data_IF_329800783949
#
_entry.id   IF_329800783949
#
_cell.length_a   1.000
_cell.length_b   1.000
_cell.length_c   1.000
_cell.angle_alpha   90.00
_cell.angle_beta   90.00
_cell.angle_gamma   90.00
#
_symmetry.space_group_name_H-M   'P 1'
#
loop_
_entity.id
_entity.type
_entity.pdbx_description
1 polymer ?
#
# COMPACT_ATOMS: atom_id res chain seq x y z
N UNK A 1 13.18 -29.05 -3.79
CA UNK A 1 12.43 -28.97 -2.30
C UNK A 1 12.44 -27.62 -2.12
N UNK A 2 13.81 -27.22 -1.89
CA UNK A 2 14.15 -25.97 -1.23
C UNK A 2 12.86 -24.76 -1.29
N UNK A 3 12.82 -24.68 -3.03
CA UNK A 3 12.18 -23.79 -3.69
C UNK A 3 10.42 -23.49 -3.75
N UNK A 4 9.82 -24.89 -3.37
CA UNK A 4 8.66 -25.38 -3.28
C UNK A 4 8.12 -24.93 -1.85
N UNK A 5 8.92 -25.42 -0.63
CA UNK A 5 8.79 -24.77 1.00
C UNK A 5 8.83 -23.44 0.92
N UNK A 6 9.82 -22.42 -0.03
CA UNK A 6 9.41 -20.97 0.39
C UNK A 6 8.23 -20.45 -0.79
N UNK A 7 8.30 -20.63 -1.47
CA UNK A 7 6.69 -20.47 -1.92
C UNK A 7 5.45 -20.83 -1.04
N UNK A 8 5.43 -22.19 -0.33
CA UNK A 8 4.64 -22.20 0.67
C UNK A 8 4.41 -21.19 1.84
N UNK A 9 5.62 -20.78 2.19
CA UNK A 9 6.00 -20.05 3.54
C UNK A 9 5.14 -18.37 2.90
N UNK A 10 5.73 -18.02 1.82
CA UNK A 10 5.17 -17.02 1.06
C UNK A 10 3.86 -16.64 0.88
N UNK A 11 3.12 -17.84 0.66
CA UNK A 11 1.58 -18.01 0.61
C UNK A 11 0.95 -17.80 2.27
N UNK A 12 1.61 -18.56 2.83
CA UNK A 12 0.90 -18.25 3.84
C UNK A 12 1.47 -17.26 4.79
N UNK A 13 2.16 -16.62 4.88
CA UNK A 13 2.13 -15.26 4.97
C UNK A 13 1.53 -14.33 4.28
N UNK A 14 1.33 -14.40 3.63
CA UNK A 14 0.42 -12.65 2.59
C UNK A 14 -0.72 -13.17 3.01
N UNK A 15 -1.14 -14.86 3.10
CA UNK A 15 -2.51 -15.01 4.24
C UNK A 15 -2.66 -14.51 5.32
N UNK A 16 -1.91 -14.74 6.07
CA UNK A 16 -1.66 -14.33 7.63
C UNK A 16 -2.41 -12.78 7.35
N UNK A 17 -0.88 -11.86 6.78
CA UNK A 17 -1.28 -10.76 7.23
C UNK A 17 -2.84 -9.75 6.31
N UNK A 18 -3.35 -10.56 5.10
CA UNK A 18 -4.81 -10.39 4.93
C UNK A 18 -5.82 -10.43 5.66
N UNK A 19 -5.03 -11.62 6.26
CA UNK A 19 -6.67 -11.93 7.12
C UNK A 19 -6.34 -11.45 8.36
N UNK A 20 -5.25 -10.65 9.06
CA UNK A 20 -5.52 -10.24 10.24
C UNK A 20 -5.97 -8.64 10.43
N UNK A 21 -6.08 -8.42 8.24
CA UNK A 21 -6.55 -6.77 8.37
C UNK A 21 -7.57 -6.94 8.32
N UNK A 22 -8.43 -8.18 7.82
CA UNK A 22 -10.09 -8.60 7.24
C UNK A 22 -10.40 -8.47 9.44
N UNK A 23 -9.92 -9.55 9.87
CA UNK A 23 -10.29 -9.46 11.10
C UNK A 23 -10.21 -8.47 12.30
N UNK A 24 -9.31 -7.97 11.52
CA UNK A 24 -9.01 -6.52 12.95
C UNK A 24 -8.60 -5.15 11.98
N UNK A 25 -9.44 -4.50 11.27
CA UNK A 25 -9.19 -3.00 10.57
C UNK A 25 -8.65 -2.09 11.77
N UNK A 26 -8.85 -2.42 13.04
CA UNK A 26 -8.61 -1.32 13.95
C UNK A 26 -6.44 -1.39 13.53
N UNK A 27 -6.29 -2.48 13.22
CA UNK A 27 -4.81 -2.67 13.13
C UNK A 27 -3.93 -2.21 12.24
N UNK A 28 -4.87 -1.73 11.10
CA UNK A 28 -3.98 -0.73 10.59
C UNK A 28 -3.39 0.96 10.74
N UNK A 29 -4.49 1.17 11.65
CA UNK A 29 -4.23 2.79 12.56
C UNK A 29 -3.16 2.44 13.19
N UNK A 30 -2.40 0.62 13.64
CA UNK A 30 -0.87 1.10 14.27
C UNK A 30 -0.06 0.42 13.55
N UNK A 31 -0.08 0.21 12.19
CA UNK A 31 0.61 0.00 11.36
C UNK A 31 1.44 1.06 10.46
N UNK A 32 0.08 1.99 10.27
CA UNK A 32 0.25 3.34 9.49
C UNK A 32 0.89 4.25 10.87
N UNK A 33 0.81 4.04 11.78
CA UNK A 33 1.71 4.73 13.25
C UNK A 33 2.43 4.22 13.32
N UNK A 34 3.02 3.26 12.88
CA UNK A 34 4.75 2.79 13.37
C UNK A 34 5.60 3.13 11.88
N UNK A 35 4.51 3.00 10.89
CA UNK A 35 5.27 3.57 9.47
C UNK A 35 5.75 4.57 9.51
N UNK A 36 5.49 6.04 9.55
CA UNK A 36 5.06 6.61 9.65
C UNK A 36 5.27 7.49 10.85
N UNK A 37 6.52 7.51 10.84
CA UNK A 37 8.00 8.03 12.26
C UNK A 37 9.28 8.74 11.83
N UNK A 38 9.29 10.17 12.38
CA UNK A 38 10.57 11.00 11.76
C UNK A 38 11.48 10.35 12.14
N UNK A 39 12.09 9.55 13.12
CA UNK A 39 13.15 8.64 13.15
C UNK A 39 13.50 8.01 11.82
N UNK A 40 12.35 7.12 11.19
CA UNK A 40 12.35 6.50 10.06
C UNK A 40 12.91 7.60 8.56
N UNK A 41 12.15 8.29 8.79
CA UNK A 41 12.53 9.14 7.68
C UNK A 41 13.72 10.20 7.94
N UNK A 42 14.10 9.97 9.13
CA UNK A 42 15.75 10.68 9.28
C UNK A 42 17.16 9.37 8.65
N UNK A 43 16.27 8.18 8.60
CA UNK A 43 17.24 7.19 8.09
C UNK A 43 17.58 6.77 6.41
N UNK A 44 15.82 7.27 5.86
CA UNK A 44 15.83 7.67 4.45
C UNK A 44 16.58 8.52 4.03
N UNK A 45 17.04 10.35 5.17
CA UNK A 45 17.51 11.15 4.59
C UNK A 45 19.33 10.80 4.73
N UNK A 46 19.83 9.86 5.33
CA UNK A 46 20.71 9.59 5.97
C UNK A 46 21.19 8.79 4.74
N UNK A 47 20.39 8.12 4.28
CA UNK A 47 20.69 6.84 3.06
C UNK A 47 21.27 8.19 1.59
N UNK A 48 19.78 8.71 1.50
CA UNK A 48 20.49 10.15 0.44
C UNK A 48 21.18 10.90 0.55
N UNK A 49 21.73 11.30 1.91
CA UNK A 49 22.83 11.73 1.76
C UNK A 49 24.66 11.27 1.27
N UNK A 50 24.33 9.77 1.14
CA UNK A 50 25.65 8.80 1.18
C UNK A 50 25.15 7.95 -0.32
N UNK A 51 23.76 7.94 -0.84
CA UNK A 51 24.19 7.55 -2.66
C UNK A 51 23.59 8.86 -3.04
N UNK A 52 24.75 9.22 -3.51
CA UNK A 52 24.70 10.34 -4.96
C UNK A 52 24.83 10.39 -6.04
N UNK A 53 24.63 9.13 -6.38
CA UNK A 53 24.43 8.74 -7.90
C UNK A 53 23.22 8.50 -8.51
N UNK A 54 21.73 8.86 -7.68
CA UNK A 54 20.32 8.86 -7.51
C UNK A 54 20.18 9.91 -7.77
N UNK A 55 21.45 11.03 -7.86
CA UNK A 55 20.70 12.61 -7.10
C UNK A 55 20.09 13.10 -8.53
N UNK A 56 20.14 13.31 -9.81
CA UNK A 56 19.56 13.80 -10.52
C UNK A 56 18.21 13.03 -11.05
N UNK A 57 18.14 11.72 -11.05
CA UNK A 57 16.62 10.91 -11.37
C UNK A 57 16.24 11.90 -9.94
N UNK A 58 16.76 11.34 -8.19
CA UNK A 58 15.79 11.62 -7.55
C UNK A 58 15.44 13.10 -7.80
N UNK A 59 16.09 14.32 -8.07
CA UNK A 59 16.05 15.58 -8.29
C UNK A 59 14.22 15.80 -9.28
N UNK A 60 14.37 15.01 -10.46
CA UNK A 60 13.12 14.68 -11.31
C UNK A 60 11.54 14.47 -9.81
N UNK A 61 11.65 13.41 -9.23
CA UNK A 61 10.96 12.78 -8.60
C UNK A 61 10.55 13.49 -7.54
N UNK A 62 11.57 14.46 -6.89
CA UNK A 62 11.37 16.05 -6.27
C UNK A 62 10.44 17.06 -6.57
N UNK A 63 10.33 17.22 -8.26
CA UNK A 63 9.85 18.01 -8.84
C UNK A 63 8.32 18.02 -9.13
N UNK A 64 7.78 16.24 -9.59
CA UNK A 64 6.45 15.44 -9.71
C UNK A 64 6.15 15.75 -8.42
N UNK A 65 6.89 15.23 -6.81
CA UNK A 65 6.11 15.18 -5.83
C UNK A 65 5.92 16.58 -5.43
N UNK A 66 6.37 17.71 -5.63
CA UNK A 66 6.35 19.00 -5.61
C UNK A 66 4.93 19.90 -6.33
N UNK A 67 5.07 19.24 -7.46
CA UNK A 67 3.53 19.57 -8.38
C UNK A 67 2.46 18.50 -8.14
N UNK A 68 2.73 17.54 -7.34
CA UNK A 68 1.57 16.65 -6.94
C UNK A 68 1.11 17.73 -5.38
N UNK A 69 1.68 17.58 -4.43
CA UNK A 69 1.48 18.35 -3.57
C UNK A 69 0.61 19.76 -3.96
N UNK A 70 1.04 20.54 -4.61
CA UNK A 70 0.26 21.75 -5.15
C UNK A 70 -0.73 21.11 -5.79
N UNK A 71 -0.96 20.37 -6.13
CA UNK A 71 -2.68 19.61 -6.94
C UNK A 71 -3.50 18.61 -6.22
N UNK A 72 -3.03 19.26 -4.35
CA UNK A 72 -3.38 18.59 -3.59
C UNK A 72 -3.39 16.88 -2.87
N UNK A 73 -2.49 16.20 -3.81
CA UNK A 73 -2.33 14.66 -4.07
C UNK A 73 -2.63 14.12 -2.36
N UNK A 74 -2.66 15.17 -1.42
CA UNK A 74 -2.42 14.58 -0.09
C UNK A 74 -4.06 14.38 0.40
N UNK A 75 -4.85 15.32 -0.36
CA UNK A 75 -6.20 15.21 0.43
C UNK A 75 -6.41 13.75 0.51
N UNK A 76 -6.95 13.38 1.31
CA UNK A 76 -8.21 12.12 2.01
C UNK A 76 -9.19 11.61 0.42
N UNK A 77 -9.50 12.31 0.04
CA UNK A 77 -10.12 11.71 -1.84
C UNK A 77 -8.88 11.16 -2.41
N UNK A 78 -7.70 11.51 -2.66
CA UNK A 78 -6.87 11.08 -3.58
C UNK A 78 -5.75 9.98 -2.54
N UNK A 79 -5.71 9.83 -1.32
CA UNK A 79 -5.74 8.46 -0.74
C UNK A 79 -6.61 7.92 -0.83
N UNK A 80 -7.50 7.98 -0.72
CA UNK A 80 -8.84 7.12 -0.71
C UNK A 80 -8.81 6.16 -1.97
N UNK A 81 -8.78 7.34 -2.93
CA UNK A 81 -8.71 6.88 -4.58
C UNK A 81 -7.81 5.78 -4.80
N UNK A 82 -6.56 6.36 -4.61
CA UNK A 82 -5.19 4.96 -4.81
C UNK A 82 -5.40 3.74 -4.18
N UNK A 83 -5.71 3.85 -3.04
CA UNK A 83 -5.79 3.04 -2.13
C UNK A 83 -7.68 1.48 -3.16
N UNK A 84 -7.79 2.69 -3.47
CA UNK A 84 -9.15 1.93 -4.56
C UNK A 84 -8.84 1.26 -5.59
N UNK A 85 -7.85 2.05 -6.55
CA UNK A 85 -6.81 1.49 -6.94
C UNK A 85 -6.63 -0.27 -7.33
N UNK A 86 -6.16 -0.26 -6.13
CA UNK A 86 -5.67 -1.29 -5.87
C UNK A 86 -6.54 -2.23 -5.24
N UNK A 87 -7.39 -2.00 -4.97
CA UNK A 87 -8.46 -3.02 -4.66
C UNK A 87 -9.15 -3.21 -5.32
N UNK A 88 -9.32 -3.04 -6.44
CA UNK A 88 -10.24 -2.92 -7.65
C UNK A 88 -9.52 -4.11 -8.14
N UNK A 89 -7.59 -4.34 -8.30
CA UNK A 89 -6.88 -4.85 -9.29
C UNK A 89 -6.95 -5.89 -8.20
N UNK A 90 -6.61 -6.12 -6.95
CA UNK A 90 -6.98 -7.49 -6.04
C UNK A 90 -8.77 -7.63 -6.41
N UNK A 91 -9.82 -7.58 -6.45
CA UNK A 91 -10.66 -7.86 -6.67
C UNK A 91 -10.99 -8.41 -8.69
N UNK A 92 -10.82 -8.04 -9.10
CA UNK A 92 -10.63 -8.55 -10.46
C UNK A 92 -9.62 -10.01 -10.44
N UNK A 93 -8.66 -10.10 -9.78
CA UNK A 93 -7.98 -11.61 -9.40
C UNK A 93 -8.91 -12.31 -8.57
N UNK A 94 -9.65 -11.82 -7.84
CA UNK A 94 -10.39 -12.53 -7.09
C UNK A 94 -12.00 -12.86 -7.34
N UNK A 95 -12.69 -12.30 -8.31
CA UNK A 95 -13.81 -12.35 -9.35
C UNK A 95 -13.34 -13.60 -10.38
N UNK A 96 -12.11 -13.67 -11.01
CA UNK A 96 -11.51 -14.67 -12.01
C UNK A 96 -11.34 -16.38 -10.89
N UNK A 97 -11.20 -16.20 -9.31
CA UNK A 97 -11.17 -16.88 -8.34
C UNK A 97 -12.51 -17.47 -8.03
N UNK A 98 -13.68 -16.44 -7.94
CA UNK A 98 -14.94 -16.70 -7.28
C UNK A 98 -15.62 -17.81 -8.76
N UNK A 99 -15.39 -17.11 -9.93
CA UNK A 99 -15.86 -18.51 -11.18
C UNK A 99 -15.74 -19.79 -11.44
N UNK A 100 -14.23 -20.17 -10.70
CA UNK A 100 -13.78 -21.82 -10.27
C UNK A 100 -15.37 -22.26 -9.17
N UNK A 101 -15.70 -23.11 -8.93
CA UNK A 101 -16.56 -23.86 -9.15
C UNK A 101 -15.68 -24.14 -7.09
N UNK A 102 -14.85 -24.89 -7.40
CA UNK A 102 -13.92 -25.30 -6.32
C UNK A 102 -13.60 -24.09 -5.14
N UNK A 103 -13.01 -23.03 -5.80
CA UNK A 103 -13.12 -21.24 -4.67
C UNK A 103 -14.20 -20.59 -4.26
N UNK A 104 -15.27 -21.03 -4.79
CA UNK A 104 -16.40 -19.85 -4.83
C UNK A 104 -17.09 -20.05 -3.63
N UNK A 105 -16.99 -20.72 -2.68
CA UNK A 105 -17.60 -20.79 -1.29
C UNK A 105 -16.72 -20.34 -0.39
N UNK A 106 -14.71 -20.11 -0.75
CA UNK A 106 -14.13 -19.90 0.21
C UNK A 106 -14.15 -17.91 -0.41
N UNK A 107 -13.96 -17.75 -1.38
CA UNK A 107 -14.18 -16.25 -1.57
C UNK A 107 -15.27 -15.53 -1.90
N UNK A 108 -16.26 -16.46 -1.09
CA UNK A 108 -17.68 -15.64 -0.65
C UNK A 108 -17.41 -15.14 0.38
N UNK A 109 -17.26 -16.68 1.20
CA UNK A 109 -16.93 -16.32 2.70
C UNK A 109 -15.71 -14.60 2.74
N UNK A 110 -14.91 -14.59 2.13
CA UNK A 110 -13.58 -13.80 2.43
C UNK A 110 -14.33 -12.21 2.13
N UNK A 111 -15.30 -12.10 1.16
CA UNK A 111 -16.07 -10.96 0.30
C UNK A 111 -16.79 -10.50 1.14
N UNK A 112 -17.49 -10.89 2.06
CA UNK A 112 -18.54 -11.09 2.80
C UNK A 112 -17.59 -10.37 4.43
N UNK A 113 -16.67 -10.96 4.23
CA UNK A 113 -15.75 -9.99 5.58
C UNK A 113 -14.90 -8.64 5.40
N UNK A 114 -14.53 -9.31 4.07
CA UNK A 114 -13.66 -8.15 3.32
C UNK A 114 -14.61 -6.74 3.08
N UNK A 115 -14.22 -5.84 4.21
CA UNK A 115 -14.97 -4.48 4.03
C UNK A 115 -14.39 -3.65 3.74
N UNK A 116 -13.98 -3.77 2.10
CA UNK A 116 -13.26 -2.91 1.38
C UNK A 116 -13.00 -1.34 1.61
N UNK A 117 -14.45 -1.06 1.81
CA UNK A 117 -14.67 0.49 1.99
C UNK A 117 -14.75 0.94 3.44
N UNK A 118 -14.40 -0.05 4.47
CA UNK A 118 -14.07 0.31 5.90
C UNK A 118 -12.22 0.08 5.99
N UNK A 119 -11.54 -0.38 4.65
CA UNK A 119 -9.99 -0.77 5.38
C UNK A 119 -9.53 0.74 4.31
N UNK A 120 -10.00 1.49 3.08
CA UNK A 120 -10.33 2.49 2.66
C UNK A 120 -10.12 3.27 3.98
N UNK A 121 -11.42 3.21 4.06
CA UNK A 121 -12.07 4.53 4.91
C UNK A 121 -10.72 4.85 6.39
N UNK A 122 -10.40 3.66 7.28
CA UNK A 122 -9.76 3.69 8.21
C UNK A 122 -8.09 4.16 7.91
N UNK A 123 -7.69 3.71 6.76
CA UNK A 123 -6.57 3.95 6.05
C UNK A 123 -6.14 5.60 5.94
N UNK A 124 -7.78 5.86 5.03
CA UNK A 124 -7.46 7.18 4.73
C UNK A 124 -7.30 7.82 5.65
N UNK A 125 -7.98 7.40 7.05
CA UNK A 125 -8.06 8.34 7.89
C UNK A 125 -6.94 8.33 8.98
N UNK A 126 -6.34 7.36 9.07
CA UNK A 126 -5.07 7.29 9.80
C UNK A 126 -4.22 7.60 9.10
N UNK A 127 -3.28 7.84 7.71
CA UNK A 127 -2.82 8.62 6.82
C UNK A 127 -3.37 10.19 6.98
N UNK A 128 -4.43 10.64 7.15
CA UNK A 128 -4.93 12.25 7.42
C UNK A 128 -4.66 12.52 8.54
N UNK A 129 -4.54 11.99 9.64
CA UNK A 129 -3.98 12.01 10.70
C UNK A 129 -2.45 12.56 10.68
N UNK A 130 -1.86 11.46 10.47
CA UNK A 130 -0.46 11.57 10.33
C UNK A 130 0.12 12.94 9.02
N UNK A 131 -0.27 12.98 8.26
CA UNK A 131 -0.02 14.37 8.01
C UNK A 131 -0.68 15.37 8.23
N UNK A 132 -1.75 14.85 8.76
CA UNK A 132 -2.23 16.73 9.23
C UNK A 132 -1.86 16.92 10.88
N UNK A 133 -1.52 16.48 12.35
CA UNK A 133 -0.34 16.33 12.47
C UNK A 133 -0.01 17.37 12.66
N UNK A 134 0.21 18.56 11.34
CA UNK A 134 0.88 19.90 10.77
C UNK A 134 -0.08 20.13 10.17
N UNK A 135 -1.27 20.57 10.16
CA UNK A 135 -2.54 21.60 10.07
C UNK A 135 -3.40 20.99 10.10
N UNK A 136 -4.42 21.86 11.04
CA UNK A 136 -5.50 22.06 10.75
C UNK A 136 -5.56 22.44 9.40
N UNK A 137 -7.12 21.88 8.71
CA UNK A 137 -7.69 22.62 7.53
C UNK A 137 -7.98 23.84 7.22
N UNK A 138 -8.26 24.14 8.74
CA UNK A 138 -8.52 25.65 8.95
C UNK A 138 -7.11 26.93 8.95
N UNK A 139 -6.12 26.33 8.69
CA UNK A 139 -5.00 27.16 8.05
C UNK A 139 -4.63 27.73 6.87
N UNK A 140 -4.62 28.61 6.33
CA UNK A 140 -4.24 29.39 5.29
C UNK A 140 -2.65 28.64 4.64
N UNK A 141 -1.54 28.05 5.37
CA UNK A 141 -0.45 28.11 5.13
C UNK A 141 -0.35 26.25 5.01
N UNK A 142 -1.31 25.36 5.18
CA UNK A 142 -0.96 24.11 5.50
C UNK A 142 -0.38 23.48 4.26
N UNK A 143 -0.83 23.73 3.23
CA UNK A 143 -0.35 22.95 2.19
C UNK A 143 1.96 23.96 2.00
N UNK A 144 1.92 24.87 2.78
CA UNK A 144 3.39 25.35 2.80
C UNK A 144 3.91 24.16 3.95
N UNK A 145 3.63 24.14 4.68
CA UNK A 145 3.71 22.79 5.85
C UNK A 145 4.37 21.82 5.58
N UNK A 146 3.43 21.29 4.31
CA UNK A 146 2.98 19.99 4.02
C UNK A 146 4.46 19.87 3.07
N UNK A 147 4.49 20.80 2.01
CA UNK A 147 5.20 20.71 1.26
C UNK A 147 7.15 21.38 2.47
N UNK A 148 6.97 21.75 2.91
CA UNK A 148 8.41 21.68 4.08
C UNK A 148 8.67 20.72 4.55
N UNK A 149 7.89 19.31 4.98
CA UNK A 149 8.09 18.35 5.55
C UNK A 149 8.27 17.14 4.52
N UNK A 150 7.76 16.87 3.57
CA UNK A 150 7.58 16.39 2.29
C UNK A 150 9.03 16.36 1.67
N UNK A 151 8.78 17.84 0.85
CA UNK A 151 10.00 18.37 0.09
C UNK A 151 11.77 18.32 0.59
N UNK A 152 11.95 18.98 1.98
CA UNK A 152 13.04 19.42 2.35
C UNK A 152 13.84 17.93 3.84
N UNK A 153 12.53 17.28 3.93
CA UNK A 153 13.04 16.06 4.96
C UNK A 153 12.97 14.66 4.09
N UNK A 154 13.03 13.46 5.03
CA UNK A 154 13.48 12.47 4.74
C UNK A 154 12.27 11.76 4.15
N UNK A 155 10.99 12.39 4.16
CA UNK A 155 9.54 11.55 3.64
C UNK A 155 9.69 11.94 2.28
N UNK A 156 10.54 12.89 1.24
CA UNK A 156 11.20 12.80 0.04
C UNK A 156 11.83 11.74 -0.53
N UNK A 157 12.55 11.61 0.21
CA UNK A 157 13.69 10.15 -0.39
C UNK A 157 12.88 9.11 0.16
N UNK A 158 12.15 8.65 1.11
CA UNK A 158 11.21 7.82 1.44
C UNK A 158 10.16 7.34 -0.01
N UNK A 159 9.73 8.44 -0.19
CA UNK A 159 8.71 8.48 -1.20
C UNK A 159 9.42 8.11 -2.29
N UNK A 160 10.52 8.71 -3.05
CA UNK A 160 11.10 8.04 -4.10
C UNK A 160 11.30 6.85 -4.28
N UNK A 161 11.92 6.38 -3.45
CA UNK A 161 12.54 5.14 -2.98
C UNK A 161 11.42 3.88 -3.20
N UNK A 162 10.10 4.23 -2.34
CA UNK A 162 8.73 3.48 -2.49
C UNK A 162 8.64 3.57 -3.66
N UNK A 163 8.05 4.79 -4.33
CA UNK A 163 7.81 4.48 -5.49
C UNK A 163 8.79 3.66 -6.48
N UNK A 164 9.97 3.69 -6.77
CA UNK A 164 10.92 2.78 -7.20
C UNK A 164 10.93 1.56 -6.46
N UNK A 165 10.73 1.29 -5.52
CA UNK A 165 10.62 -0.43 -5.48
C UNK A 165 9.18 -0.67 -5.96
N UNK A 166 8.14 -0.04 -5.81
CA UNK A 166 7.19 -0.78 -6.29
C UNK A 166 7.06 -0.38 -7.72
N UNK A 167 7.87 0.13 -8.30
CA UNK A 167 7.87 -0.36 -10.09
C UNK A 167 8.61 -1.73 -10.30
N UNK A 168 9.42 -1.84 -8.93
CA UNK A 168 10.36 -3.63 -9.14
C UNK A 168 9.70 -4.55 -8.99
N UNK A 169 8.73 -4.23 -8.03
CA UNK A 169 8.72 -5.15 -6.84
C UNK A 169 7.13 -5.76 -7.40
N UNK A 170 6.26 -4.49 -7.82
CA UNK A 170 5.09 -4.78 -8.11
C UNK A 170 4.43 -3.65 -9.33
N UNK A 171 5.34 -4.25 -10.72
CA UNK A 171 5.27 -2.98 -11.74
C UNK A 171 3.68 -2.91 -12.13
N UNK A 172 2.50 -3.96 -11.98
CA UNK A 172 1.17 -4.01 -12.05
C UNK A 172 0.93 -2.94 -11.45
N UNK A 173 1.23 -3.16 -10.28
CA UNK A 173 0.03 -2.06 -9.25
C UNK A 173 0.73 -0.35 -9.80
N UNK A 174 2.35 -0.50 -9.62
CA UNK A 174 3.17 0.78 -10.19
C UNK A 174 2.02 1.30 -11.02
N UNK A 175 2.28 0.85 -12.68
CA UNK A 175 1.56 1.54 -13.59
C UNK A 175 -0.12 2.27 -14.01
N UNK A 176 -0.71 1.47 -12.39
CA UNK A 176 -1.68 2.08 -12.10
C UNK A 176 -1.53 3.03 -11.09
N UNK A 177 -0.95 3.47 -10.52
CA UNK A 177 -1.00 4.59 -9.27
C UNK A 177 0.07 5.39 -10.28
N UNK A 178 0.61 5.48 -11.45
CA UNK A 178 1.84 6.07 -11.58
C UNK A 178 1.47 7.27 -12.36
N UNK A 179 -0.30 7.06 -13.21
CA UNK A 179 -0.79 8.06 -14.06
C UNK A 179 -1.39 9.13 -13.41
N UNK A 180 -1.51 9.16 -12.26
CA UNK A 180 -2.03 10.13 -10.81
C UNK A 180 -1.33 10.68 -9.78
N UNK A 181 0.51 9.90 -9.79
CA UNK A 181 0.94 10.46 -9.04
C UNK A 181 0.94 10.09 -7.67
N UNK A 182 0.25 8.92 -7.50
CA UNK A 182 0.13 8.02 -6.84
C UNK A 182 1.10 6.98 -6.27
N UNK A 183 1.90 6.94 -6.85
CA UNK A 183 2.73 5.85 -6.52
C UNK A 183 3.97 7.05 -5.37
N UNK A 184 3.82 8.09 -5.76
CA UNK A 184 4.49 8.84 -4.55
C UNK A 184 4.07 9.12 -3.43
N UNK A 185 2.60 8.84 -3.35
CA UNK A 185 1.88 9.09 -1.71
C UNK A 185 1.90 7.10 -1.19
N UNK A 186 2.34 6.41 -2.43
CA UNK A 186 2.74 5.14 -1.60
C UNK A 186 2.65 4.92 -0.46
N UNK A 187 3.65 5.20 -0.24
CA UNK A 187 4.64 4.59 1.44
C UNK A 187 3.88 5.47 2.51
N UNK A 188 2.82 6.03 2.11
CA UNK A 188 2.16 6.35 3.52
C UNK A 188 1.07 5.51 3.87
N UNK A 189 0.72 4.74 2.84
CA UNK A 189 -0.58 3.81 3.63
C UNK A 189 0.12 2.21 2.52
N UNK A 190 1.15 1.91 2.35
CA UNK A 190 1.87 0.42 1.74
C UNK A 190 1.33 -0.18 3.33
N UNK A 191 1.79 0.09 4.48
CA UNK A 191 1.36 -1.17 5.40
C UNK A 191 0.24 -1.92 5.90
N UNK A 192 -0.79 -1.25 5.11
CA UNK A 192 -2.39 -1.47 5.04
C UNK A 192 -2.59 -2.01 3.64
N UNK A 193 -2.25 -1.84 3.18
CA UNK A 193 -2.48 -2.31 1.10
C UNK A 193 -1.38 -3.49 0.86
N UNK A 194 0.04 -3.23 1.52
CA UNK A 194 1.22 -4.70 0.86
C UNK A 194 0.00 -6.08 0.87
N UNK A 195 -0.17 -6.26 1.85
CA UNK A 195 -0.78 -7.79 1.72
C UNK A 195 -1.49 -7.98 0.41
N UNK A 196 -2.31 -6.83 -0.09
CA UNK A 196 -3.06 -7.26 -1.22
C UNK A 196 -2.28 -6.95 -2.30
N UNK A 197 -1.42 -6.31 -2.66
CA UNK A 197 -0.13 -6.09 -3.21
C UNK A 197 0.43 -7.11 -3.67
N UNK A 198 0.57 -7.71 -2.47
CA UNK A 198 1.67 -8.89 -2.58
C UNK A 198 0.99 -10.47 -3.09
N UNK A 199 -0.31 -10.35 -2.77
CA UNK A 199 -0.96 -10.81 -3.58
C UNK A 199 -1.27 -11.19 -4.92
N UNK A 200 -1.76 -9.59 -5.66
CA UNK A 200 -1.74 -9.51 -6.62
C UNK A 200 -0.75 -10.22 -7.62
N UNK A 201 0.54 -9.35 -7.16
CA UNK A 201 2.03 -9.65 -7.51
C UNK A 201 2.14 -11.22 -8.08
N UNK A 202 1.64 -12.00 -6.86
CA UNK A 202 1.97 -13.86 -6.99
C UNK A 202 0.73 -13.83 -8.51
N UNK A 203 -0.26 -13.41 -8.15
CA UNK A 203 -1.29 -14.04 -9.16
C UNK A 203 -0.55 -13.09 -10.74
N UNK A 204 -0.31 -12.69 -10.49
CA UNK A 204 0.82 -11.52 -11.73
C UNK A 204 1.80 -12.44 -12.48
N UNK A 205 2.71 -12.86 -11.83
CA UNK A 205 4.27 -13.44 -12.01
C UNK A 205 3.63 -14.99 -11.89
N UNK A 206 2.93 -15.52 -11.35
CA UNK A 206 2.65 -17.11 -11.28
C UNK A 206 1.53 -17.50 -11.87
N UNK A 207 0.53 -16.37 -11.57
CA UNK A 207 -1.04 -17.49 -12.82
C UNK A 207 -1.76 -17.06 -11.43
N UNK A 208 -3.09 -16.92 -12.07
CA UNK A 208 -4.29 -17.47 -11.05
C UNK A 208 -3.95 -18.89 -10.20
N UNK A 209 -3.73 -19.81 -10.38
CA UNK A 209 -3.44 -20.85 -9.33
C UNK A 209 -2.82 -20.64 -8.29
N UNK A 210 -1.88 -19.17 -8.43
CA UNK A 210 -1.22 -19.63 -6.79
C UNK A 210 -1.42 -18.09 -6.15
N UNK A 211 -2.40 -17.09 -6.96
CA UNK A 211 -3.16 -16.42 -6.45
C UNK A 211 -4.30 -17.19 -5.53
N UNK A 212 -5.24 -17.96 -6.42
CA UNK A 212 -6.48 -19.08 -5.59
C UNK A 212 -6.04 -19.49 -4.49
N UNK A 213 -4.19 -20.04 -4.23
CA UNK A 213 -3.93 -20.77 -3.37
C UNK A 213 -4.03 -19.39 -1.46
N UNK A 214 -3.30 -18.32 -1.77
CA UNK A 214 -3.54 -17.35 -0.97
C UNK A 214 -4.99 -16.91 -0.57
N UNK A 215 -6.10 -17.10 -1.32
CA UNK A 215 -7.20 -16.88 -1.02
C UNK A 215 -7.67 -17.71 -0.57
N UNK A 216 -7.61 -19.51 -0.54
CA UNK A 216 -7.70 -20.45 0.13
C UNK A 216 -7.11 -20.43 1.05
N UNK A 217 -6.19 -20.43 1.55
CA UNK A 217 -5.31 -20.16 3.18
C UNK A 217 -5.87 -19.08 3.91
N UNK A 218 -6.61 -17.58 3.10
CA UNK A 218 -7.10 -16.66 3.71
C UNK A 218 -8.08 -16.96 3.92
N UNK A 219 -8.89 -17.67 3.15
CA UNK A 219 -10.49 -18.92 3.74
C UNK A 219 -10.67 -19.46 5.40
N UNK A 220 -9.15 -20.35 5.06
CA UNK A 220 -8.80 -21.00 5.80
C UNK A 220 -8.88 -20.35 7.44
N UNK A 221 -7.73 -19.62 7.28
CA UNK A 221 -7.88 -18.65 8.85
C UNK A 221 -9.00 -17.83 9.14
N UNK A 222 -9.32 -17.54 8.08
CA UNK A 222 -10.95 -17.01 8.67
C UNK A 222 -12.16 -17.64 8.79
N UNK A 223 -11.76 -19.37 9.14
CA UNK A 223 -13.03 -20.28 9.33
C UNK A 223 -12.27 -20.71 10.58
N UNK A 224 -11.01 -21.12 10.97
CA UNK A 224 -10.55 -21.21 12.19
C UNK A 224 -10.63 -20.52 13.48
N UNK A 225 -11.08 -19.10 13.34
CA UNK A 225 -11.51 -18.30 14.77
C UNK A 225 -12.79 -18.43 14.68
N UNK A 226 -13.41 -19.81 14.43
CA UNK A 226 -15.01 -19.52 15.15
C UNK A 226 -14.82 -20.57 16.31
#
# INVERSE_FOLDING_TARGET
MADINNVSSDIDDIANRISDIIMSPATITGLINGALTVPLDMGYLAIGYFDTDSRYAHQTQRFRMAEAIHNDILNYKHITNAIEIIFKEFDKYASVTKQNNVYRGVVSSIAGRLLTAKIIAVTGAAVLARVSFIGAQSAKNWIGRVTMILLIGGMSERSIRKSESLAIDAPEIYKLLRPHDYDLTYFLYEPAVKPFIDAVHIGATRGQPAFDRIIDAVGRKLHVTQ
#
